data_IF_300524561534
#
_entry.id   IF_300524561534
#
_cell.length_a   1.000
_cell.length_b   1.000
_cell.length_c   1.000
_cell.angle_alpha   90.00
_cell.angle_beta   90.00
_cell.angle_gamma   90.00
#
_symmetry.space_group_name_H-M   'P 1'
#
loop_
_entity.id
_entity.type
_entity.pdbx_description
1 polymer ?
#
# COMPACT_ATOMS: atom_id res chain seq x y z
N UNK A 1 -24.53 21.85 -36.46
CA UNK A 1 -24.76 21.21 -34.94
C UNK A 1 -24.25 22.05 -34.33
N UNK A 2 -24.67 22.60 -32.89
CA UNK A 2 -24.61 23.61 -32.40
C UNK A 2 -23.98 23.25 -30.63
N UNK A 3 -22.88 23.57 -30.17
CA UNK A 3 -21.86 23.36 -29.26
C UNK A 3 -22.51 24.20 -28.25
N UNK A 4 -22.72 23.61 -26.50
CA UNK A 4 -22.92 24.46 -25.86
C UNK A 4 -22.10 23.89 -24.85
N UNK A 5 -21.13 25.03 -24.27
CA UNK A 5 -20.35 25.35 -22.64
C UNK A 5 -21.58 25.48 -21.58
N UNK A 6 -21.81 24.81 -20.71
CA UNK A 6 -22.86 24.93 -19.55
C UNK A 6 -23.77 25.76 -19.95
N UNK A 7 -24.44 25.64 -20.94
CA UNK A 7 -25.43 26.45 -21.41
C UNK A 7 -25.53 27.58 -22.68
N UNK A 8 -24.05 28.31 -22.63
CA UNK A 8 -23.53 28.83 -23.64
C UNK A 8 -22.92 28.57 -24.80
N UNK A 9 -23.59 28.84 -26.08
CA UNK A 9 -23.15 28.67 -27.05
C UNK A 9 -21.64 28.74 -27.87
N UNK A 10 -21.15 28.01 -28.19
CA UNK A 10 -19.25 28.54 -28.27
C UNK A 10 -18.94 29.59 -28.82
N UNK A 11 -19.94 30.03 -29.97
CA UNK A 11 -19.87 31.30 -30.36
C UNK A 11 -20.33 32.76 -29.59
N UNK A 12 -20.63 32.38 -28.56
CA UNK A 12 -20.65 33.69 -27.86
C UNK A 12 -19.96 33.68 -26.92
N UNK A 13 -18.83 32.41 -26.40
CA UNK A 13 -17.26 32.26 -25.23
C UNK A 13 -16.65 34.02 -26.23
N UNK A 14 -15.37 34.10 -24.61
CA UNK A 14 -14.81 35.18 -24.94
C UNK A 14 -13.45 34.93 -26.03
N UNK A 15 -13.34 36.30 -26.09
CA UNK A 15 -11.82 36.08 -27.29
C UNK A 15 -10.83 35.27 -26.91
N UNK A 16 -10.66 35.47 -25.59
CA UNK A 16 -9.30 34.04 -25.65
C UNK A 16 -9.83 32.66 -25.52
N UNK A 17 -11.19 32.75 -25.28
CA UNK A 17 -11.61 31.13 -25.16
C UNK A 17 -11.95 30.50 -27.26
N UNK A 18 -11.99 31.81 -27.53
CA UNK A 18 -12.06 31.04 -29.35
C UNK A 18 -10.96 31.01 -29.89
N UNK A 19 -9.39 31.59 -29.50
CA UNK A 19 -8.21 30.91 -29.87
C UNK A 19 -8.21 29.49 -29.63
N UNK A 20 -8.37 29.01 -28.76
CA UNK A 20 -8.25 27.25 -27.77
C UNK A 20 -8.92 26.72 -28.22
N UNK A 21 -10.53 27.19 -28.44
CA UNK A 21 -11.76 25.97 -28.88
C UNK A 21 -11.60 26.50 -30.31
N UNK A 22 -11.39 25.40 -31.57
CA UNK A 22 -11.51 25.80 -32.42
C UNK A 22 -12.50 23.86 -32.91
N UNK A 23 -13.56 24.17 -33.87
CA UNK A 23 -14.46 23.23 -34.60
C UNK A 23 -13.94 23.10 -35.69
N UNK A 24 -14.03 21.70 -36.07
CA UNK A 24 -13.03 21.09 -37.24
C UNK A 24 -14.90 21.45 -37.88
N UNK A 25 -14.26 22.62 -39.26
CA UNK A 25 -15.96 21.82 -40.23
C UNK A 25 -15.78 20.91 -41.02
N UNK A 26 -15.23 19.97 -41.04
CA UNK A 26 -15.02 18.95 -41.90
C UNK A 26 -15.61 17.53 -41.54
N UNK A 27 -15.23 17.55 -39.89
CA UNK A 27 -15.45 16.13 -39.32
C UNK A 27 -16.12 16.72 -38.05
N UNK A 28 -16.83 17.81 -37.65
CA UNK A 28 -17.53 18.19 -36.55
C UNK A 28 -17.20 18.19 -35.27
N UNK A 29 -15.47 18.00 -35.48
CA UNK A 29 -14.83 17.83 -34.13
C UNK A 29 -14.61 18.99 -33.36
N UNK A 30 -14.79 18.76 -31.69
CA UNK A 30 -14.42 20.35 -31.08
C UNK A 30 -12.68 19.92 -30.54
N UNK A 31 -12.19 20.64 -30.94
CA UNK A 31 -10.38 20.49 -30.65
C UNK A 31 -10.17 21.29 -29.88
N UNK A 32 -9.62 21.46 -28.34
CA UNK A 32 -9.45 22.25 -27.16
C UNK A 32 -8.20 22.38 -26.89
N UNK A 33 -7.20 23.44 -27.47
CA UNK A 33 -5.49 23.77 -26.99
C UNK A 33 -5.62 23.90 -25.86
N UNK A 34 -4.29 23.69 -24.95
CA UNK A 34 -4.01 23.72 -23.86
C UNK A 34 -5.06 23.68 -22.46
N UNK A 35 -5.55 22.87 -22.29
CA UNK A 35 -6.73 22.74 -21.50
C UNK A 35 -6.44 22.79 -19.65
N UNK A 36 -7.37 24.19 -19.50
CA UNK A 36 -7.34 24.51 -18.33
C UNK A 36 -8.47 23.76 -17.17
N UNK A 37 -8.44 24.16 -15.45
CA UNK A 37 -9.12 23.76 -14.67
C UNK A 37 -10.54 24.64 -15.26
N UNK A 38 -11.12 25.22 -16.31
CA UNK A 38 -12.01 26.17 -16.52
C UNK A 38 -12.92 25.58 -17.40
N UNK A 39 -12.20 24.20 -18.16
CA UNK A 39 -12.96 23.50 -19.23
C UNK A 39 -13.43 22.30 -18.50
N UNK A 40 -13.32 22.19 -17.47
CA UNK A 40 -14.19 20.91 -16.85
C UNK A 40 -15.66 21.19 -16.64
N UNK A 41 -16.20 20.58 -17.05
CA UNK A 41 -18.06 20.50 -17.36
C UNK A 41 -18.03 19.39 -17.80
N UNK A 42 -20.04 19.80 -18.41
CA UNK A 42 -20.56 18.58 -19.29
C UNK A 42 -20.52 19.81 -20.40
N UNK A 43 -19.95 19.27 -21.46
CA UNK A 43 -20.05 19.97 -23.28
C UNK A 43 -21.35 19.32 -23.83
N UNK A 44 -22.03 20.04 -24.19
CA UNK A 44 -23.02 19.56 -24.94
C UNK A 44 -23.30 19.65 -26.56
N UNK A 45 -23.43 18.61 -27.24
CA UNK A 45 -23.67 18.70 -29.07
C UNK A 45 -25.04 18.78 -29.12
N UNK A 46 -25.35 19.81 -30.02
CA UNK A 46 -26.67 19.85 -30.51
C UNK A 46 -26.95 19.69 -31.37
N UNK A 47 -27.54 18.78 -32.23
CA UNK A 47 -28.23 19.08 -34.05
C UNK A 47 -28.91 20.16 -33.97
N UNK A 48 -28.38 21.15 -34.99
CA UNK A 48 -29.41 22.16 -35.16
C UNK A 48 -31.29 22.45 -35.48
N UNK A 49 -31.52 21.37 -36.06
CA UNK A 49 -32.93 20.99 -36.59
C UNK A 49 -33.85 20.13 -35.63
N UNK A 50 -33.15 20.08 -34.42
CA UNK A 50 -33.70 19.30 -33.12
C UNK A 50 -32.91 19.28 -32.15
N UNK A 51 -33.70 20.24 -30.97
CA UNK A 51 -32.90 20.82 -29.95
C UNK A 51 -33.10 19.66 -28.62
N UNK A 52 -33.67 18.88 -29.34
CA UNK A 52 -34.13 17.53 -28.27
C UNK A 52 -32.65 16.37 -28.72
N UNK A 53 -32.46 16.82 -29.38
CA UNK A 53 -31.22 15.10 -29.92
C UNK A 53 -30.19 16.40 -29.43
N UNK A 54 -29.20 15.71 -27.84
CA UNK A 54 -27.98 16.00 -27.73
C UNK A 54 -27.41 14.80 -27.09
N UNK A 55 -25.94 15.15 -27.67
CA UNK A 55 -25.01 14.39 -27.10
C UNK A 55 -24.12 15.16 -25.06
N UNK A 56 -23.78 14.82 -24.36
CA UNK A 56 -23.29 15.22 -23.33
C UNK A 56 -21.83 14.17 -23.34
N UNK A 57 -21.23 15.43 -23.33
CA UNK A 57 -19.57 15.07 -23.32
C UNK A 57 -18.71 15.39 -21.78
N UNK A 58 -18.64 14.55 -20.81
CA UNK A 58 -17.98 14.86 -19.78
C UNK A 58 -16.37 14.73 -19.87
N UNK A 59 -16.27 16.27 -19.82
CA UNK A 59 -14.66 16.85 -19.19
C UNK A 59 -14.07 16.98 -18.19
N UNK A 60 -13.26 16.08 -17.47
CA UNK A 60 -12.81 15.82 -15.59
C UNK A 60 -11.23 15.95 -15.91
N UNK A 61 -10.81 16.28 -15.29
CA UNK A 61 -9.20 16.51 -14.52
C UNK A 61 -8.95 14.89 -14.41
N UNK A 62 -7.99 14.53 -14.53
CA UNK A 62 -7.34 13.05 -13.87
C UNK A 62 -7.58 13.29 -12.43
N UNK A 63 -8.11 12.47 -11.63
CA UNK A 63 -7.83 12.51 -10.11
C UNK A 63 -7.13 12.59 -9.08
N UNK A 64 -6.63 13.42 -8.42
CA UNK A 64 -5.65 13.22 -7.64
C UNK A 64 -5.69 12.69 -6.15
N UNK A 65 -5.02 11.95 -5.88
CA UNK A 65 -5.24 11.54 -4.09
C UNK A 65 -3.97 11.72 -3.44
N UNK A 66 -4.36 12.60 -1.97
CA UNK A 66 -3.69 12.90 -0.72
C UNK A 66 -2.81 11.31 -0.81
N UNK A 67 -1.11 11.69 -0.68
CA UNK A 67 -0.17 10.28 -0.65
C UNK A 67 -0.82 9.82 1.09
N UNK A 68 -0.39 8.81 1.34
CA UNK A 68 -0.61 8.30 2.79
C UNK A 68 0.24 9.16 3.55
N UNK A 69 -0.17 9.06 5.30
CA UNK A 69 1.18 10.42 5.59
C UNK A 69 2.31 9.51 6.46
N UNK A 70 3.01 9.79 6.50
CA UNK A 70 4.91 9.59 7.04
C UNK A 70 5.19 8.19 6.58
N UNK A 71 6.15 7.76 5.83
CA UNK A 71 7.31 8.16 6.16
C UNK A 71 7.78 7.11 4.39
N UNK A 72 9.44 7.87 4.28
CA UNK A 72 9.96 7.62 2.92
C UNK A 72 9.71 6.71 2.28
N UNK A 73 9.38 6.51 0.76
CA UNK A 73 9.52 6.13 -0.54
C UNK A 73 8.88 6.47 -1.31
N UNK A 74 9.53 6.45 -2.42
CA UNK A 74 9.53 7.28 -4.07
C UNK A 74 8.23 6.86 -4.84
N UNK A 75 7.69 5.69 -4.29
CA UNK A 75 6.13 5.12 -4.99
C UNK A 75 5.48 4.29 -4.16
N UNK A 76 5.71 3.51 -3.00
CA UNK A 76 4.51 2.60 -1.78
C UNK A 76 5.14 2.92 -0.46
N UNK A 77 4.10 3.38 0.36
CA UNK A 77 4.55 3.27 1.56
C UNK A 77 4.36 2.29 2.36
N UNK A 78 5.33 1.19 3.06
CA UNK A 78 5.50 0.23 3.47
C UNK A 78 4.97 0.81 5.41
N UNK A 79 3.50 0.37 5.53
CA UNK A 79 3.61 0.37 6.99
C UNK A 79 3.73 -0.55 8.10
N UNK A 80 4.66 -0.68 8.90
CA UNK A 80 4.65 -2.17 9.86
C UNK A 80 3.19 -2.13 10.92
N UNK A 81 2.54 -2.66 11.46
CA UNK A 81 1.95 -3.25 12.66
C UNK A 81 2.16 -4.19 13.20
N UNK A 82 1.96 -4.22 14.63
CA UNK A 82 1.78 -5.75 15.44
C UNK A 82 0.69 -6.79 15.55
N UNK A 83 0.60 -7.54 15.21
CA UNK A 83 -1.03 -8.63 15.04
C UNK A 83 -1.52 -8.48 16.75
N UNK A 84 -2.95 -8.24 16.47
CA UNK A 84 -3.84 -7.18 17.26
C UNK A 84 -3.85 -6.05 17.94
N UNK A 85 -2.88 -5.23 16.79
CA UNK A 85 -3.29 -3.59 17.22
C UNK A 85 -4.47 -3.28 15.81
N UNK A 86 -4.60 -2.00 16.32
CA UNK A 86 -5.67 -1.48 15.30
C UNK A 86 -5.17 -0.60 14.40
N UNK A 87 -5.94 -0.53 12.71
CA UNK A 87 -5.35 0.38 11.88
C UNK A 87 -6.26 0.43 10.90
N UNK A 88 -5.89 1.98 10.73
CA UNK A 88 -6.76 2.92 10.19
C UNK A 88 -6.33 3.87 9.16
N UNK A 89 -6.38 3.75 8.01
CA UNK A 89 -5.94 4.20 6.42
C UNK A 89 -6.47 5.04 6.25
N UNK A 90 -6.54 6.49 6.00
CA UNK A 90 -6.86 7.59 5.13
C UNK A 90 -6.61 7.66 3.73
N UNK A 91 -8.16 7.75 2.72
CA UNK A 91 -8.15 8.18 1.13
C UNK A 91 -8.82 9.39 1.09
N UNK A 92 -8.36 10.71 0.74
CA UNK A 92 -8.61 11.29 0.32
C UNK A 92 -8.32 12.27 -1.05
N UNK A 93 -9.25 12.33 -1.74
CA UNK A 93 -9.08 12.92 -3.18
C UNK A 93 -8.53 14.56 -3.10
N UNK A 94 -7.13 15.07 -3.65
CA UNK A 94 -7.09 16.73 -3.10
C UNK A 94 -8.50 17.03 -4.09
N UNK A 95 -8.08 18.59 -3.29
CA UNK A 95 -8.78 19.70 -3.73
C UNK A 95 -8.60 20.02 -4.87
N UNK A 96 -10.31 20.16 -5.82
CA UNK A 96 -10.23 21.09 -7.00
C UNK A 96 -10.17 19.24 -8.09
N UNK A 97 -9.78 18.31 -7.75
CA UNK A 97 -9.71 17.19 -8.74
C UNK A 97 -10.86 16.19 -8.18
N UNK A 98 -11.93 16.47 -7.45
CA UNK A 98 -12.55 15.83 -6.55
C UNK A 98 -14.16 15.66 -7.60
N UNK A 99 -14.02 16.30 -8.66
CA UNK A 99 -15.44 16.51 -9.17
C UNK A 99 -15.99 15.22 -10.17
N UNK A 100 -17.02 14.49 -9.69
CA UNK A 100 -17.69 13.09 -9.94
C UNK A 100 -17.21 11.71 -9.40
N UNK A 101 -15.52 12.48 -8.69
CA UNK A 101 -14.83 11.07 -8.04
C UNK A 101 -15.35 10.67 -7.33
N UNK A 102 -15.03 9.47 -7.02
CA UNK A 102 -15.56 8.28 -6.26
C UNK A 102 -14.63 7.49 -5.66
N UNK A 103 -14.13 7.25 -4.53
CA UNK A 103 -13.05 6.05 -3.73
C UNK A 103 -13.45 4.94 -3.87
N UNK A 104 -13.00 3.80 -3.82
CA UNK A 104 -12.93 2.59 -3.56
C UNK A 104 -11.72 2.24 -3.19
N UNK A 105 -12.10 0.90 -2.53
CA UNK A 105 -10.48 0.47 -2.01
C UNK A 105 -10.64 -1.27 -2.38
N UNK A 106 -9.40 -1.56 -2.35
CA UNK A 106 -8.68 -3.11 -3.00
C UNK A 106 -7.94 -3.41 -2.60
N UNK A 107 -7.77 -4.84 -2.74
CA UNK A 107 -6.26 -5.54 -2.11
C UNK A 107 -6.04 -6.32 -3.23
N UNK A 108 -4.35 -6.71 -2.87
CA UNK A 108 -3.94 -7.64 -3.61
C UNK A 108 -2.71 -8.23 -3.04
N UNK A 109 -2.16 -8.99 -3.20
CA UNK A 109 -0.79 -10.28 -3.18
C UNK A 109 0.11 -9.82 -2.70
N UNK A 110 1.09 -9.49 -1.99
CA UNK A 110 2.39 -9.09 -2.11
C UNK A 110 3.42 -9.76 -2.99
N UNK A 111 2.85 -11.45 -2.89
CA UNK A 111 3.57 -12.09 -3.91
C UNK A 111 3.07 -12.20 -5.56
N UNK A 112 1.91 -10.65 -5.44
CA UNK A 112 1.32 -10.50 -7.02
C UNK A 112 1.94 -9.47 -7.64
N UNK A 113 2.97 -8.57 -6.87
CA UNK A 113 3.13 -6.78 -6.89
C UNK A 113 4.05 -7.00 -7.83
N UNK A 114 4.73 -7.58 -8.16
CA UNK A 114 5.66 -7.68 -9.47
C UNK A 114 5.44 -7.97 -10.73
N UNK A 115 3.45 -8.62 -10.60
CA UNK A 115 3.32 -8.86 -11.69
C UNK A 115 2.90 -8.24 -12.64
N UNK A 116 2.82 -8.09 -13.89
CA UNK A 116 1.96 -7.59 -14.39
C UNK A 116 0.38 -7.34 -14.48
N UNK A 117 0.00 -8.62 -14.29
CA UNK A 117 -1.54 -8.66 -14.21
C UNK A 117 -1.73 -9.41 -12.94
N UNK A 118 -1.63 -7.95 -11.68
CA UNK A 118 -2.10 -8.55 -10.72
C UNK A 118 -3.93 -8.45 -10.52
N UNK A 119 -4.09 -9.42 -9.55
CA UNK A 119 -5.49 -9.23 -9.55
C UNK A 119 -6.00 -8.70 -8.35
N UNK A 120 -6.81 -7.28 -8.70
CA UNK A 120 -7.03 -6.71 -7.21
C UNK A 120 -8.56 -7.21 -6.97
N UNK A 121 -8.58 -7.34 -5.58
CA UNK A 121 -9.61 -7.86 -5.31
C UNK A 121 -10.44 -7.07 -4.54
N UNK A 122 -11.51 -6.52 -4.13
CA UNK A 122 -12.07 -5.97 -3.63
C UNK A 122 -12.08 -5.86 -2.49
N UNK A 123 -11.88 -4.94 -1.45
CA UNK A 123 -11.99 -5.44 -0.10
C UNK A 123 -12.60 -6.01 1.06
N UNK A 124 -13.02 -7.42 1.42
CA UNK A 124 -14.16 -8.03 2.11
C UNK A 124 -14.74 -7.18 3.19
N UNK A 125 -15.71 -6.23 2.54
CA UNK A 125 -16.62 -6.01 3.17
C UNK A 125 -17.89 -6.38 3.37
N UNK A 126 -17.82 -7.61 4.63
CA UNK A 126 -19.54 -8.18 4.93
C UNK A 126 -20.51 -7.54 5.81
N UNK A 127 -21.75 -7.54 5.32
CA UNK A 127 -22.21 -6.87 6.47
C UNK A 127 -22.19 -6.97 8.09
N UNK A 128 -21.44 -8.28 8.44
CA UNK A 128 -21.10 -9.03 9.84
C UNK A 128 -19.74 -9.35 10.08
N UNK A 129 -18.79 -8.65 9.18
CA UNK A 129 -17.10 -8.76 9.21
C UNK A 129 -16.97 -7.36 10.04
N UNK A 130 -16.97 -7.88 11.41
CA UNK A 130 -16.45 -7.04 12.38
C UNK A 130 -14.77 -6.32 12.43
N UNK A 131 -13.79 -7.48 11.33
CA UNK A 131 -12.66 -7.22 11.34
C UNK A 131 -12.53 -6.09 10.36
N UNK A 132 -12.53 -6.28 9.19
CA UNK A 132 -12.62 -4.99 8.31
C UNK A 132 -13.72 -4.67 8.04
N UNK A 133 -13.51 -2.99 7.77
CA UNK A 133 -14.20 -2.00 7.93
C UNK A 133 -13.94 -1.01 6.53
N UNK A 134 -15.25 -0.24 6.04
CA UNK A 134 -14.79 1.03 4.94
C UNK A 134 -15.92 2.11 5.84
N UNK A 135 -15.11 2.92 5.91
CA UNK A 135 -15.82 4.00 6.39
C UNK A 135 -15.36 5.08 5.69
N UNK A 136 -17.33 4.82 4.59
CA UNK A 136 -17.19 5.74 3.75
C UNK A 136 -17.80 7.41 4.52
N UNK A 137 -16.91 8.54 4.28
CA UNK A 137 -17.65 9.59 5.32
C UNK A 137 -18.46 10.54 3.68
N UNK A 138 -17.59 10.91 3.26
CA UNK A 138 -18.08 11.36 1.44
C UNK A 138 -17.78 10.40 0.04
N UNK A 139 -18.25 10.65 -1.29
CA UNK A 139 -17.61 10.13 -2.63
C UNK A 139 -16.22 10.24 -2.32
N UNK A 140 -15.14 10.90 -1.93
CA UNK A 140 -14.26 11.14 -2.00
C UNK A 140 -13.09 11.16 -0.91
N UNK A 141 -13.51 10.81 0.36
CA UNK A 141 -12.71 10.67 1.32
C UNK A 141 -13.44 9.55 1.92
N UNK A 142 -12.99 8.16 2.32
CA UNK A 142 -13.18 7.37 3.17
C UNK A 142 -11.87 6.80 4.04
N UNK A 143 -12.17 6.01 4.87
CA UNK A 143 -11.43 5.44 5.86
C UNK A 143 -11.45 3.92 6.01
N UNK A 144 -10.13 3.18 5.84
CA UNK A 144 -10.04 1.49 5.88
C UNK A 144 -9.84 1.85 6.86
N UNK A 145 -10.74 0.61 7.63
CA UNK A 145 -10.38 0.19 9.61
C UNK A 145 -10.11 -1.11 9.46
N UNK A 146 -9.60 -1.34 10.08
CA UNK A 146 -8.98 -2.75 10.53
C UNK A 146 -8.45 -3.33 12.25
N UNK A 147 -9.61 -3.73 12.51
CA UNK A 147 -9.50 -4.03 14.54
C UNK A 147 -9.05 -5.37 14.21
N UNK A 148 -8.42 -5.47 15.22
CA UNK A 148 -7.64 -6.81 15.55
C UNK A 148 -6.61 -7.48 14.68
N UNK A 149 -5.60 -6.50 13.89
CA UNK A 149 -4.84 -7.50 13.14
C UNK A 149 -4.75 -8.69 13.12
N UNK A 150 -4.54 -9.05 12.09
CA UNK A 150 -3.81 -10.88 12.10
C UNK A 150 -2.90 -10.31 10.86
N UNK A 151 -1.89 -12.03 11.17
CA UNK A 151 -0.92 -12.29 10.03
C UNK A 151 -1.43 -12.24 8.26
N UNK A 152 -3.10 -12.57 8.41
CA UNK A 152 -3.29 -12.94 7.31
C UNK A 152 -3.66 -11.79 6.62
N UNK A 153 -3.48 -10.23 6.89
CA UNK A 153 -3.95 -9.05 6.58
C UNK A 153 -2.77 -8.52 6.27
N UNK A 154 -1.70 -9.33 5.83
CA UNK A 154 -0.63 -9.31 5.64
C UNK A 154 -0.52 -8.43 3.77
N UNK A 155 -0.73 -7.53 3.11
CA UNK A 155 -1.16 -7.50 1.79
C UNK A 155 -1.09 -5.58 1.47
N UNK A 156 -1.36 -5.74 0.04
CA UNK A 156 -1.27 -4.27 -0.12
C UNK A 156 -2.53 -3.45 -0.20
N UNK A 157 -2.73 -2.60 0.48
CA UNK A 157 -4.14 -1.96 0.21
C UNK A 157 -4.01 -0.78 -0.91
N UNK A 158 -4.76 -0.95 -1.51
CA UNK A 158 -5.07 0.15 -2.55
C UNK A 158 -6.09 1.26 -2.42
N UNK A 159 -5.95 2.06 -2.76
CA UNK A 159 -7.21 3.39 -2.39
C UNK A 159 -7.41 3.71 -4.09
N UNK A 160 -8.78 3.59 -4.74
CA UNK A 160 -8.50 3.58 -6.45
C UNK A 160 -9.71 5.30 -6.20
N UNK A 161 -9.38 6.44 -7.08
CA UNK A 161 -10.32 7.01 -6.91
C UNK A 161 -10.70 7.32 -8.63
N UNK A 162 -11.94 6.96 -9.20
CA UNK A 162 -12.41 7.66 -10.39
C UNK A 162 -13.27 7.96 -10.36
N UNK A 163 -13.49 8.87 -11.57
CA UNK A 163 -14.15 10.16 -12.04
C UNK A 163 -15.35 9.90 -13.56
N UNK A 164 -15.45 8.32 -13.31
CA UNK A 164 -15.90 7.84 -14.92
C UNK A 164 -15.15 8.41 -16.41
N UNK A 165 -14.12 9.09 -16.36
CA UNK A 165 -13.60 9.26 -17.19
C UNK A 165 -12.13 9.11 -17.07
N UNK A 166 -11.24 8.85 -15.85
CA UNK A 166 -10.10 8.67 -15.76
C UNK A 166 -10.07 8.26 -14.41
N UNK A 167 -9.40 7.75 -13.79
CA UNK A 167 -8.88 6.74 -12.37
C UNK A 167 -7.37 6.39 -12.06
N UNK A 168 -7.33 6.70 -10.94
CA UNK A 168 -5.97 7.12 -10.00
C UNK A 168 -5.84 6.48 -8.87
N UNK A 169 -5.01 5.88 -8.52
CA UNK A 169 -4.74 4.89 -7.42
C UNK A 169 -3.52 5.46 -6.75
N UNK A 170 -3.67 5.21 -5.01
CA UNK A 170 -2.57 4.90 -4.05
C UNK A 170 -2.16 3.68 -3.43
N UNK A 171 -1.45 3.20 -3.31
CA UNK A 171 -1.11 1.65 -3.27
C UNK A 171 0.08 2.03 -1.57
N UNK A 172 -0.35 0.67 -0.30
CA UNK A 172 0.64 0.74 0.80
C UNK A 172 0.53 -0.67 1.14
N UNK A 173 1.83 -1.36 1.39
CA UNK A 173 1.54 -1.91 1.71
C UNK A 173 1.45 -2.18 3.46
N UNK A 174 0.34 -3.03 4.20
CA UNK A 174 0.56 -3.23 5.65
C UNK A 174 1.70 -4.80 5.75
N UNK A 175 2.45 -4.24 6.46
CA UNK A 175 3.04 -5.42 7.36
C UNK A 175 2.81 -5.96 8.35
N UNK A 176 2.63 -6.62 9.36
CA UNK A 176 1.78 -7.26 10.50
C UNK A 176 3.16 -8.69 10.77
N UNK A 177 3.03 -8.16 12.17
CA UNK A 177 4.42 -8.60 12.90
C UNK A 177 3.87 -9.00 13.78
N UNK A 178 4.55 -10.82 14.40
CA UNK A 178 3.82 -11.59 15.40
C UNK A 178 4.33 -10.41 16.49
N UNK A 179 3.63 -10.71 17.90
CA UNK A 179 3.54 -10.54 19.08
C UNK A 179 4.98 -10.68 19.88
N UNK A 180 5.29 -12.11 19.60
CA UNK A 180 6.01 -13.24 20.34
C UNK A 180 7.61 -13.20 19.26
N UNK A 181 7.96 -12.58 18.14
CA UNK A 181 8.39 -12.62 17.38
C UNK A 181 10.04 -11.60 17.68
N UNK A 182 9.99 -10.68 19.25
CA UNK A 182 10.40 -10.35 19.71
C UNK A 182 11.11 -11.17 20.61
N UNK A 183 10.26 -12.39 21.21
CA UNK A 183 11.13 -13.06 22.01
C UNK A 183 12.13 -14.08 21.72
N UNK A 184 12.43 -14.38 20.54
CA UNK A 184 13.07 -15.74 19.88
C UNK A 184 14.05 -15.13 20.21
N UNK A 185 14.76 -13.75 20.08
CA UNK A 185 16.30 -13.44 20.21
C UNK A 185 16.31 -13.44 21.68
N UNK A 186 15.68 -13.24 22.71
CA UNK A 186 15.81 -13.61 23.77
C UNK A 186 15.90 -14.95 24.40
N UNK A 187 14.96 -15.90 24.35
CA UNK A 187 15.37 -17.28 24.19
C UNK A 187 16.79 -17.71 23.91
N UNK A 188 17.11 -17.44 22.55
CA UNK A 188 18.53 -17.64 21.78
C UNK A 188 19.72 -16.95 23.48
N UNK A 189 19.62 -15.90 23.85
CA UNK A 189 20.76 -15.54 24.23
C UNK A 189 20.17 -16.21 25.64
N UNK A 190 19.14 -16.38 26.39
CA UNK A 190 19.06 -17.16 27.38
C UNK A 190 19.39 -18.68 27.38
N UNK A 191 19.34 -19.20 26.32
CA UNK A 191 19.96 -20.42 26.16
C UNK A 191 21.00 -20.65 26.24
N UNK A 192 22.23 -19.64 25.37
CA UNK A 192 23.88 -19.76 24.99
C UNK A 192 23.90 -19.36 26.73
N UNK A 193 23.52 -18.32 27.42
CA UNK A 193 24.07 -18.14 28.96
C UNK A 193 24.03 -18.93 29.93
N UNK A 194 23.00 -20.11 29.90
CA UNK A 194 22.97 -21.15 30.59
C UNK A 194 23.69 -22.28 29.97
N UNK A 195 23.64 -22.35 28.92
CA UNK A 195 24.84 -23.27 28.76
C UNK A 195 26.62 -22.79 28.55
N UNK A 196 27.00 -21.66 28.61
CA UNK A 196 27.72 -21.75 29.40
C UNK A 196 28.25 -21.54 30.47
N UNK A 197 27.34 -21.23 31.68
CA UNK A 197 27.58 -21.32 33.30
C UNK A 197 27.51 -22.99 33.18
N UNK A 198 26.80 -23.02 32.73
CA UNK A 198 26.76 -24.92 33.09
C UNK A 198 27.96 -25.41 32.72
N UNK A 199 28.72 -25.55 31.51
CA UNK A 199 29.99 -25.68 31.16
C UNK A 199 31.15 -25.33 32.23
N UNK A 200 30.80 -24.03 32.77
CA UNK A 200 31.93 -23.47 33.75
C UNK A 200 31.60 -24.19 34.81
N UNK A 201 30.79 -24.18 35.26
CA UNK A 201 29.73 -24.89 36.45
C UNK A 201 30.77 -26.48 36.81
N UNK A 202 30.54 -27.12 35.40
CA UNK A 202 31.17 -28.95 35.26
C UNK A 202 32.84 -28.46 35.82
N UNK A 203 32.98 -27.65 34.90
CA UNK A 203 34.93 -27.06 34.57
C UNK A 203 35.26 -26.90 36.05
N UNK A 204 34.58 -26.27 36.93
CA UNK A 204 35.03 -25.78 38.28
C UNK A 204 34.91 -27.08 39.32
N UNK A 205 33.37 -27.59 39.03
CA UNK A 205 33.13 -28.99 39.76
C UNK A 205 34.30 -29.87 39.36
N UNK A 206 34.70 -30.13 37.88
CA UNK A 206 36.13 -31.21 37.47
C UNK A 206 37.30 -30.65 38.02
N UNK A 207 37.85 -29.59 38.13
CA UNK A 207 38.77 -28.85 39.19
C UNK A 207 39.30 -28.73 40.57
N UNK A 208 37.68 -28.96 40.90
CA UNK A 208 37.93 -28.58 42.68
C UNK A 208 37.94 -29.68 43.22
N UNK A 209 37.95 -30.86 42.77
CA UNK A 209 37.94 -32.19 42.94
C UNK A 209 39.42 -32.64 43.49
N UNK A 210 40.12 -32.34 44.40
CA UNK A 210 41.34 -32.96 44.41
C UNK A 210 41.63 -34.15 43.67
N UNK A 211 42.71 -34.51 42.88
CA UNK A 211 43.18 -35.50 42.85
C UNK A 211 43.49 -36.19 44.53
N UNK A 212 42.67 -37.31 44.74
CA UNK A 212 43.48 -37.91 46.09
C UNK A 212 42.44 -39.40 45.42
N UNK A 213 43.30 -40.19 45.46
CA UNK A 213 42.79 -41.74 44.44
C UNK A 213 43.90 -41.89 43.58
N UNK A 214 45.09 -42.10 44.49
CA UNK A 214 46.04 -42.88 43.75
C UNK A 214 46.20 -44.16 42.72
N UNK A 215 45.80 -43.88 41.09
CA UNK A 215 45.74 -45.10 40.48
C UNK A 215 45.60 -44.73 38.99
N UNK A 216 46.41 -43.87 38.00
CA UNK A 216 46.91 -44.07 36.88
C UNK A 216 48.05 -42.93 36.30
N UNK A 217 49.20 -42.70 37.04
CA UNK A 217 50.49 -42.50 36.36
C UNK A 217 51.15 -42.96 35.44
N UNK A 218 50.73 -43.86 35.87
CA UNK A 218 51.27 -45.04 34.77
C UNK A 218 51.02 -45.21 33.36
N UNK A 219 49.93 -44.36 32.91
CA UNK A 219 48.98 -44.05 31.68
C UNK A 219 49.62 -43.66 30.47
N UNK A 220 49.81 -42.24 31.76
CA UNK A 220 50.43 -41.18 30.43
C UNK A 220 52.30 -41.00 30.46
N UNK A 221 52.96 -41.75 31.06
CA UNK A 221 54.30 -41.92 31.03
C UNK A 221 54.82 -43.34 30.08
N UNK A 222 53.02 -44.02 29.53
CA UNK A 222 53.50 -45.25 28.51
C UNK A 222 53.28 -44.62 27.46
N UNK A 223 52.56 -43.28 27.30
CA UNK A 223 52.40 -42.81 25.62
C UNK A 223 53.88 -42.26 25.31
N UNK A 224 54.36 -41.33 26.32
CA UNK A 224 55.64 -40.73 25.82
C UNK A 224 56.41 -41.41 25.89
N UNK A 225 56.62 -42.64 26.01
CA UNK A 225 57.77 -43.78 26.28
C UNK A 225 58.00 -44.62 24.75
N UNK A 226 56.32 -44.43 24.05
CA UNK A 226 55.82 -44.57 22.45
C UNK A 226 56.30 -44.12 21.36
N UNK A 227 56.56 -42.59 21.62
CA UNK A 227 57.28 -41.38 20.14
C UNK A 227 58.17 -41.18 20.74
N UNK A 228 59.37 -41.84 21.18
CA UNK A 228 60.96 -41.66 21.09
C UNK A 228 61.66 -42.87 20.43
N UNK A 229 60.72 -43.66 20.32
CA UNK A 229 61.46 -45.12 18.72
C UNK A 229 60.55 -45.13 17.66
N UNK A 230 60.63 -44.35 17.22
CA UNK A 230 60.51 -44.08 15.71
C UNK A 230 61.05 -43.17 15.37
#
# INVERSE_FOLDING_TARGET
MDRYRRGVPINALSDVDKHRITISPTDWSLHISNTTFTDIGNWRCELPDNSQVFTIFKVRPEPQLHPFDKHQSPNYQTITRVVGDWFKLKCLVKYGYSRDATVHWYMYNESEHDKPNKTMVPVPTGDNSTHVRIEKYNDTLSYLAINELDLSDRQYYVCIARNGVAETNNTVLLKVIDKWAAFWPFTGILVITLTILGMLFIYEKCRTKPVVGDTSADNYQALLASEENL
#
